data_IF_058756488129
#
_entry.id   IF_058756488129
#
_cell.length_a   1.000
_cell.length_b   1.000
_cell.length_c   1.000
_cell.angle_alpha   90.00
_cell.angle_beta   90.00
_cell.angle_gamma   90.00
#
_symmetry.space_group_name_H-M   'P 1'
#
loop_
_entity.id
_entity.type
_entity.pdbx_description
1 polymer ?
#
# COMPACT_ATOMS: atom_id res chain seq x y z
N UNK A 1 2.38 5.78 -31.87
CA UNK A 1 2.10 6.61 -30.81
C UNK A 1 1.04 5.81 -30.06
N UNK A 2 0.97 4.86 -29.24
CA UNK A 2 -0.01 3.94 -28.57
C UNK A 2 -0.10 4.39 -27.03
N UNK A 3 -0.40 5.46 -26.39
CA UNK A 3 -1.20 4.94 -24.88
C UNK A 3 -2.26 4.49 -24.50
N UNK A 4 -2.51 3.71 -23.83
CA UNK A 4 -3.78 3.38 -23.38
C UNK A 4 -3.45 2.00 -21.99
N UNK A 5 -2.56 2.77 -21.36
CA UNK A 5 -2.67 1.71 -19.84
C UNK A 5 -4.05 2.71 -19.36
N UNK A 6 -5.13 1.40 -19.69
CA UNK A 6 -6.54 1.54 -19.64
C UNK A 6 -6.58 0.56 -17.59
N UNK A 7 -6.23 1.86 -16.81
CA UNK A 7 -6.41 1.16 -15.44
C UNK A 7 -7.55 2.87 -14.32
N UNK A 8 -8.33 3.30 -15.42
CA UNK A 8 -9.44 4.16 -14.46
C UNK A 8 -9.06 3.83 -12.81
N UNK A 9 -9.57 4.20 -11.94
CA UNK A 9 -9.40 3.98 -11.17
C UNK A 9 -10.34 3.00 -10.42
N UNK A 10 -9.54 1.85 -9.56
CA UNK A 10 -10.36 1.10 -8.50
C UNK A 10 -10.93 2.01 -7.22
N UNK A 11 -12.55 1.64 -6.98
CA UNK A 11 -13.14 3.15 -6.21
C UNK A 11 -11.90 2.65 -4.94
N UNK A 12 -11.23 3.87 -4.84
CA UNK A 12 -9.78 4.07 -3.98
C UNK A 12 -10.00 5.62 -3.01
N UNK A 13 -9.41 5.37 -2.14
CA UNK A 13 -9.18 6.69 -1.82
C UNK A 13 -7.18 7.04 -1.96
N UNK A 14 -6.93 7.85 -2.84
CA UNK A 14 -5.61 8.10 -2.97
C UNK A 14 -5.24 9.07 -1.91
N UNK A 15 -4.49 9.21 -1.11
CA UNK A 15 -3.50 10.17 -0.19
C UNK A 15 -2.20 10.35 0.06
N UNK A 16 -1.59 11.29 0.16
CA UNK A 16 -0.14 11.24 0.34
C UNK A 16 -0.35 11.29 1.88
N UNK A 17 0.61 10.13 2.65
CA UNK A 17 0.83 10.28 4.41
C UNK A 17 2.27 10.74 4.90
N UNK A 18 2.35 11.92 5.63
CA UNK A 18 3.12 12.21 5.98
C UNK A 18 3.79 11.48 7.38
N UNK A 19 4.62 10.51 7.30
CA UNK A 19 5.35 9.94 8.61
C UNK A 19 6.18 10.87 9.68
N UNK A 20 5.79 10.11 10.53
CA UNK A 20 6.70 11.35 11.79
C UNK A 20 8.24 11.04 11.81
N UNK A 21 8.70 10.41 10.62
CA UNK A 21 10.30 10.28 10.49
C UNK A 21 10.71 11.71 9.76
N UNK A 22 9.27 12.27 8.98
CA UNK A 22 9.53 13.09 7.90
C UNK A 22 9.25 12.65 6.38
N UNK A 23 9.10 11.46 6.65
CA UNK A 23 9.00 10.95 4.74
C UNK A 23 7.82 10.87 4.81
N UNK A 24 7.23 11.04 3.19
CA UNK A 24 6.09 11.34 2.83
C UNK A 24 6.05 10.11 1.67
N UNK A 25 4.86 9.48 2.24
CA UNK A 25 4.38 8.15 1.16
C UNK A 25 3.19 7.89 0.35
N UNK A 26 3.36 7.79 -0.53
CA UNK A 26 1.40 7.70 -1.32
C UNK A 26 0.68 6.31 -0.90
N UNK A 27 -0.01 6.61 -0.42
CA UNK A 27 -0.98 5.55 0.01
C UNK A 27 -2.08 5.45 -1.00
N UNK A 28 -3.35 4.42 -1.21
CA UNK A 28 -3.67 3.92 -1.87
C UNK A 28 -5.28 2.95 -1.10
N UNK A 29 -6.43 3.27 -0.70
CA UNK A 29 -7.20 2.18 -0.21
C UNK A 29 -8.27 1.73 -1.11
N UNK A 30 -8.30 0.72 -0.94
CA UNK A 30 -9.58 -0.12 -2.32
C UNK A 30 -10.15 -0.94 -1.44
N UNK A 31 -11.22 -1.29 -2.43
CA UNK A 31 -12.27 -2.36 -2.14
C UNK A 31 -11.65 -3.78 -2.46
N UNK A 32 -11.35 -5.19 -1.63
CA UNK A 32 -10.82 -6.38 -1.64
C UNK A 32 -11.84 -6.95 -1.71
N UNK A 33 -11.58 -8.15 -2.83
CA UNK A 33 -12.84 -8.98 -2.26
C UNK A 33 -12.30 -10.40 -1.39
N UNK A 34 -11.13 -10.45 -1.10
CA UNK A 34 -10.54 -11.15 0.05
C UNK A 34 -10.35 -11.04 0.92
N UNK A 35 -10.31 -9.56 1.25
CA UNK A 35 -9.93 -8.29 2.49
C UNK A 35 -11.18 -7.60 2.93
N UNK A 36 -11.08 -7.12 3.93
CA UNK A 36 -11.93 -5.58 4.33
C UNK A 36 -11.24 -4.60 3.58
N UNK A 37 -10.51 -4.54 3.24
CA UNK A 37 -9.98 -3.29 2.27
C UNK A 37 -8.77 -3.80 1.97
N UNK A 38 -8.00 -3.19 1.01
CA UNK A 38 -6.55 -3.29 0.13
C UNK A 38 -5.75 -2.03 0.43
N UNK A 39 -4.88 -1.90 1.05
CA UNK A 39 -3.68 -0.87 1.22
C UNK A 39 -2.54 -1.05 0.24
N UNK A 40 -2.66 -0.01 -1.31
CA UNK A 40 -1.44 -0.12 -1.40
C UNK A 40 -0.24 0.99 -1.02
N UNK A 41 0.98 0.71 -1.05
CA UNK A 41 1.81 1.91 0.06
C UNK A 41 2.50 2.12 -0.97
N UNK A 42 3.19 3.24 -1.74
CA UNK A 42 3.42 3.95 -3.13
C UNK A 42 5.12 4.65 -2.38
N UNK A 43 6.20 4.51 -2.57
CA UNK A 43 7.32 5.12 -2.48
C UNK A 43 8.63 4.27 -3.04
N UNK A 44 8.86 5.97 -3.88
CA UNK A 44 10.25 6.02 -4.50
C UNK A 44 10.62 4.58 -6.16
N UNK A 45 9.26 4.68 -6.35
CA UNK A 45 8.95 4.15 -7.50
C UNK A 45 8.59 2.43 -7.50
N UNK A 46 8.99 1.87 -5.95
CA UNK A 46 8.27 0.99 -5.08
C UNK A 46 6.94 0.96 -4.44
N UNK A 47 6.24 -0.36 -4.65
CA UNK A 47 4.88 -0.59 -4.08
C UNK A 47 4.78 -1.69 -3.50
N UNK A 48 4.82 -1.62 -2.45
CA UNK A 48 4.07 -2.67 -0.93
C UNK A 48 2.40 -2.93 -0.88
N UNK A 49 1.72 -3.71 -1.18
CA UNK A 49 0.27 -4.22 -1.32
C UNK A 49 0.10 -5.37 -0.10
N UNK A 50 -0.52 -4.75 0.83
CA UNK A 50 -1.29 -5.33 2.13
C UNK A 50 -2.79 -5.26 2.06
N UNK A 51 -3.34 -6.53 2.24
CA UNK A 51 -4.77 -6.60 2.69
C UNK A 51 -4.98 -6.38 4.21
N UNK A 52 -6.00 -5.73 4.47
CA UNK A 52 -6.66 -5.15 5.87
C UNK A 52 -7.89 -6.22 5.87
N UNK A 53 -7.61 -6.51 7.25
CA UNK A 53 -8.79 -7.55 7.30
C UNK A 53 -9.65 -6.60 8.53
N UNK A 54 -10.63 -7.39 8.75
CA UNK A 54 -12.29 -6.68 9.65
C UNK A 54 -11.68 -6.30 10.80
N UNK A 55 -10.09 -6.93 11.56
CA UNK A 55 -9.99 -6.66 13.30
C UNK A 55 -8.94 -5.51 12.40
N UNK A 56 -8.60 -4.73 11.73
CA UNK A 56 -7.80 -4.05 11.24
C UNK A 56 -6.44 -4.61 11.38
N UNK A 57 -6.20 -6.00 11.07
CA UNK A 57 -5.07 -6.21 10.72
C UNK A 57 -4.50 -6.36 9.61
N UNK A 58 -2.97 -5.58 8.77
CA UNK A 58 -2.32 -5.54 7.98
C UNK A 58 -1.53 -7.07 7.42
N UNK A 59 -2.15 -7.54 6.09
CA UNK A 59 -1.09 -9.14 5.70
C UNK A 59 -0.44 -8.60 4.44
N UNK A 60 0.65 -8.75 4.83
CA UNK A 60 1.54 -8.45 3.15
C UNK A 60 0.98 -9.32 2.38
N UNK A 61 0.69 -9.00 0.74
CA UNK A 61 0.35 -9.54 -0.12
C UNK A 61 1.43 -10.05 -0.84
N UNK A 62 1.95 -8.83 -1.69
CA UNK A 62 2.95 -8.56 -2.76
C UNK A 62 4.02 -7.45 -2.62
N UNK A 63 4.91 -7.31 -3.50
CA UNK A 63 5.61 -5.85 -3.60
C UNK A 63 6.09 -5.58 -5.24
N UNK A 64 6.23 -4.73 -5.68
CA UNK A 64 6.43 -4.18 -6.71
C UNK A 64 7.51 -3.09 -7.07
N UNK A 65 8.79 -3.17 -8.20
CA UNK A 65 10.16 -2.61 -8.27
C UNK A 65 10.36 -2.80 -9.67
N UNK A 66 9.64 -1.95 -10.65
CA UNK A 66 8.92 -2.13 -11.51
C UNK A 66 9.03 -3.71 -12.37
N UNK A 67 8.34 -4.65 -11.43
CA UNK A 67 8.15 -5.83 -11.56
C UNK A 67 7.49 -6.46 -10.13
N UNK A 68 7.00 -7.30 -9.85
CA UNK A 68 6.67 -8.06 -8.87
C UNK A 68 7.90 -8.69 -8.12
N UNK A 69 8.34 -8.56 -6.89
CA UNK A 69 9.52 -8.41 -6.45
C UNK A 69 8.89 -10.22 -5.53
N UNK A 70 9.84 -11.24 -5.84
CA UNK A 70 9.47 -12.35 -4.95
C UNK A 70 9.87 -12.17 -3.53
N UNK A 71 10.77 -11.53 -2.69
CA UNK A 71 11.14 -11.58 -1.24
C UNK A 71 11.36 -9.95 -1.50
N UNK A 72 10.42 -8.94 -0.93
CA UNK A 72 10.89 -7.71 -0.83
C UNK A 72 11.12 -7.19 0.78
N UNK A 73 11.89 -6.43 0.77
CA UNK A 73 12.61 -5.84 2.39
C UNK A 73 11.46 -5.06 2.32
N UNK A 74 10.74 -5.02 3.66
CA UNK A 74 9.54 -3.87 4.16
C UNK A 74 10.71 -3.35 4.91
N UNK A 75 10.43 -1.97 3.89
CA UNK A 75 11.29 -0.92 5.13
C UNK A 75 10.83 -0.91 6.40
N UNK A 76 11.75 -0.29 7.54
CA UNK A 76 11.33 0.43 8.86
C UNK A 76 10.46 1.07 9.30
N UNK A 77 10.13 2.24 8.09
CA UNK A 77 9.12 3.34 8.46
C UNK A 77 7.80 2.67 7.45
N UNK A 78 7.72 1.80 7.46
CA UNK A 78 6.02 1.08 6.84
C UNK A 78 5.54 0.71 8.12
N UNK A 79 6.23 0.52 9.14
CA UNK A 79 5.56 0.72 10.30
C UNK A 79 5.07 1.60 11.03
N UNK A 80 5.28 2.95 10.57
CA UNK A 80 4.52 4.11 10.93
C UNK A 80 3.56 4.73 9.59
N UNK A 81 3.43 4.25 8.61
CA UNK A 81 2.41 3.57 7.83
C UNK A 81 1.30 3.06 8.47
N UNK A 82 1.05 2.28 8.91
CA UNK A 82 0.53 0.83 9.91
C UNK A 82 -0.37 1.88 11.24
N UNK A 83 1.23 1.84 11.99
CA UNK A 83 0.49 3.77 13.32
C UNK A 83 -0.32 4.61 12.95
N UNK A 84 -0.38 5.63 11.47
CA UNK A 84 -1.06 6.76 11.24
C UNK A 84 -2.41 6.38 10.61
N UNK A 85 -2.29 5.04 10.34
CA UNK A 85 -3.31 4.29 9.60
C UNK A 85 -4.41 3.65 10.78
N UNK A 86 -3.99 3.54 12.26
CA UNK A 86 -4.64 3.39 13.47
C UNK A 86 -4.66 1.10 13.16
N UNK A 87 -3.84 0.89 12.12
CA UNK A 87 -4.37 -0.63 11.70
C UNK A 87 -2.60 -1.47 11.94
N UNK A 88 -3.32 -2.43 12.84
CA UNK A 88 -2.42 -3.45 13.27
C UNK A 88 -1.51 -4.15 12.56
N UNK A 89 -0.40 -4.48 13.05
CA UNK A 89 0.80 -5.21 12.34
C UNK A 89 1.21 -6.02 13.28
N UNK A 90 1.51 -7.30 13.23
CA UNK A 90 1.86 -8.54 13.51
C UNK A 90 2.90 -9.07 12.68
#
# INVERSE_FOLDING_TARGET
>A
MSTTIGTGPANGTSRELRLLSGFVVRIEITTDPDYAARLDVHHDGRRWVYGIDSNEKATFIDAFDDGRVDDPDEPEWMREVFLELEVDWE
#
